data_IF_120640402900
#
_entry.id   IF_120640402900
#
_cell.length_a   1.000
_cell.length_b   1.000
_cell.length_c   1.000
_cell.angle_alpha   90.00
_cell.angle_beta   90.00
_cell.angle_gamma   90.00
#
_symmetry.space_group_name_H-M   'P 1'
#
loop_
_entity.id
_entity.type
_entity.pdbx_description
1 polymer ?
#
# COMPACT_ATOMS: atom_id res chain seq x y z
N UNK A 1 -7.51 -13.34 -13.14
CA UNK A 1 -7.28 -13.39 -11.98
C UNK A 1 -7.27 -11.75 -11.19
N UNK A 2 -7.60 -11.16 -10.06
CA UNK A 2 -6.98 -9.96 -9.59
C UNK A 2 -4.82 -9.96 -9.70
N UNK A 3 -4.95 -9.26 -10.07
CA UNK A 3 -3.68 -8.48 -10.28
C UNK A 3 -2.92 -8.21 -8.48
N UNK A 4 -2.12 -8.37 -8.40
CA UNK A 4 -1.11 -8.59 -7.13
C UNK A 4 -0.14 -7.18 -7.46
N UNK A 5 0.10 -6.51 -5.88
CA UNK A 5 1.07 -6.14 -5.55
C UNK A 5 2.38 -6.36 -4.95
N UNK A 6 3.52 -6.44 -6.04
CA UNK A 6 4.66 -6.75 -5.70
C UNK A 6 5.82 -6.08 -5.51
N UNK A 7 6.52 -6.26 -4.02
CA UNK A 7 7.60 -6.20 -3.87
C UNK A 7 8.77 -6.69 -2.99
N UNK A 8 9.80 -5.81 -3.78
CA UNK A 8 11.40 -6.73 -3.45
C UNK A 8 11.88 -5.70 -2.51
N UNK A 9 12.46 -6.33 -0.91
CA UNK A 9 13.02 -5.48 -0.46
C UNK A 9 14.69 -6.09 -0.67
N UNK A 10 15.72 -4.96 -0.86
CA UNK A 10 16.96 -5.27 -1.39
C UNK A 10 17.65 -5.42 0.21
N UNK A 11 17.37 -4.81 1.06
CA UNK A 11 17.95 -4.64 2.14
C UNK A 11 17.80 -5.88 3.05
N UNK A 12 16.40 -6.26 2.66
CA UNK A 12 15.99 -7.81 3.81
C UNK A 12 16.24 -9.06 3.01
N UNK A 13 16.08 -8.41 1.41
CA UNK A 13 15.76 -10.12 0.30
C UNK A 13 14.24 -10.47 1.10
N UNK A 14 13.43 -9.79 1.29
CA UNK A 14 12.20 -9.61 1.13
C UNK A 14 11.40 -10.32 0.00
N UNK A 15 10.34 -10.74 -0.09
CA UNK A 15 9.45 -11.05 -1.58
C UNK A 15 7.80 -10.52 -0.96
N UNK A 16 7.69 -9.81 -0.67
CA UNK A 16 6.01 -9.08 -0.32
C UNK A 16 5.40 -9.02 -1.29
N UNK A 17 3.66 -10.06 -1.21
CA UNK A 17 3.16 -10.02 -2.51
C UNK A 17 1.54 -9.96 -2.10
N UNK A 18 0.68 -9.06 -2.02
CA UNK A 18 -0.22 -8.13 -1.23
C UNK A 18 -1.01 -8.18 -2.39
N UNK A 19 -2.71 -8.30 -2.19
CA UNK A 19 -3.76 -7.38 -3.35
C UNK A 19 -3.78 -5.95 -3.21
N UNK A 20 -3.87 -5.61 -4.61
CA UNK A 20 -4.00 -4.21 -4.05
C UNK A 20 -5.19 -3.51 -3.80
N UNK A 21 -5.00 -2.33 -2.79
CA UNK A 21 -5.77 -1.71 -2.07
C UNK A 21 -7.01 -1.41 -3.00
N UNK A 22 -6.99 -0.83 -4.26
CA UNK A 22 -8.56 -0.94 -4.90
C UNK A 22 -9.18 -1.92 -5.25
N UNK A 23 -8.92 -3.43 -4.88
CA UNK A 23 -9.50 -4.59 -5.30
C UNK A 23 -9.92 -5.29 -3.66
N UNK A 24 -8.97 -4.54 -2.78
CA UNK A 24 -9.04 -5.35 -1.42
C UNK A 24 -9.93 -4.52 -0.65
N UNK A 25 -10.11 -3.42 -0.94
CA UNK A 25 -11.05 -2.18 0.31
C UNK A 25 -12.23 -2.14 -0.37
N UNK A 26 -13.39 -2.32 0.40
CA UNK A 26 -14.57 -1.19 -0.19
C UNK A 26 -15.48 -0.15 0.06
N UNK A 27 -15.52 0.81 0.27
CA UNK A 27 -15.86 2.21 0.17
C UNK A 27 -16.55 1.89 1.54
N UNK A 28 -17.09 0.93 2.10
CA UNK A 28 -17.88 0.87 3.65
C UNK A 28 -16.93 0.38 4.54
N UNK A 29 -15.94 -0.05 4.28
CA UNK A 29 -14.67 -0.31 5.04
C UNK A 29 -13.86 1.14 5.44
N UNK A 30 -13.81 1.79 3.69
CA UNK A 30 -12.89 3.09 4.47
C UNK A 30 -13.98 4.33 5.15
N UNK A 31 -14.99 4.02 5.02
CA UNK A 31 -16.25 4.97 6.05
C UNK A 31 -16.17 4.69 7.20
N UNK A 32 -15.95 3.28 7.27
CA UNK A 32 -16.12 2.48 8.69
C UNK A 32 -15.20 2.99 9.39
N UNK A 33 -13.73 3.29 9.02
CA UNK A 33 -12.64 3.72 9.69
C UNK A 33 -12.09 5.06 9.19
N UNK A 34 -12.96 6.16 8.66
CA UNK A 34 -12.66 7.37 8.53
C UNK A 34 -12.04 8.31 9.93
N UNK A 35 -12.23 7.72 10.61
CA UNK A 35 -12.08 8.90 12.21
C UNK A 35 -10.86 8.28 12.32
N UNK A 36 -9.99 7.93 12.57
CA UNK A 36 -8.37 7.19 12.21
C UNK A 36 -7.70 7.87 11.57
N UNK A 37 -6.48 8.14 12.38
CA UNK A 37 -5.46 8.94 11.77
C UNK A 37 -5.04 8.46 10.72
N UNK A 38 -4.26 9.20 9.58
CA UNK A 38 -3.76 8.19 8.60
C UNK A 38 -2.77 7.10 9.05
N UNK A 39 -2.20 7.02 9.67
CA UNK A 39 -1.06 6.39 10.15
C UNK A 39 -1.52 4.58 10.56
N UNK A 40 -2.74 5.07 10.95
CA UNK A 40 -3.55 4.03 12.05
C UNK A 40 -4.46 3.02 10.88
N UNK A 41 -4.47 4.09 10.21
CA UNK A 41 -5.64 3.54 8.71
C UNK A 41 -4.41 2.61 7.47
N UNK A 42 -3.07 2.70 8.06
CA UNK A 42 -2.16 2.48 7.20
C UNK A 42 -2.19 1.21 7.30
N UNK A 43 -2.16 1.38 8.79
CA UNK A 43 -1.84 -0.26 9.43
C UNK A 43 -2.85 -1.37 9.05
N UNK A 44 -4.37 -0.73 9.82
CA UNK A 44 -5.43 -1.03 9.74
C UNK A 44 -5.98 -1.90 7.79
N UNK A 45 -5.20 -1.21 6.85
CA UNK A 45 -5.13 -1.54 6.21
C UNK A 45 -4.43 -2.78 5.39
N UNK A 46 -3.17 -2.21 5.58
CA UNK A 46 -1.86 -3.94 5.48
C UNK A 46 -2.77 -5.20 6.56
N UNK A 47 -2.53 -5.48 7.56
CA UNK A 47 -3.24 -6.12 8.39
C UNK A 47 -4.65 -6.61 7.68
N UNK A 48 -5.58 -6.20 7.01
CA UNK A 48 -6.57 -6.41 6.53
C UNK A 48 -5.85 -7.23 5.09
N UNK A 49 -5.18 -7.36 4.56
CA UNK A 49 -4.79 -7.76 2.60
C UNK A 49 -3.27 -8.55 3.13
N UNK A 50 -2.40 -8.83 4.79
CA UNK A 50 -1.51 -9.34 4.61
C UNK A 50 -1.97 -10.27 5.64
N UNK A 51 -1.35 -11.48 5.63
CA UNK A 51 -1.56 -12.62 6.33
C UNK A 51 -0.35 -12.38 7.91
N UNK A 52 0.08 -13.21 8.89
CA UNK A 52 0.90 -12.27 9.59
C UNK A 52 2.47 -12.88 9.29
N UNK A 53 2.88 -13.74 8.36
CA UNK A 53 3.88 -14.05 8.28
C UNK A 53 4.41 -12.50 6.80
N UNK A 54 3.60 -12.10 5.82
CA UNK A 54 3.82 -11.18 5.33
C UNK A 54 3.78 -9.71 6.07
N UNK A 55 3.16 -9.57 7.21
CA UNK A 55 3.39 -8.62 8.22
C UNK A 55 4.29 -8.33 8.84
N UNK A 56 5.08 -9.57 9.27
CA UNK A 56 6.69 -10.23 9.80
C UNK A 56 7.91 -9.42 8.99
N UNK A 57 7.32 -9.75 7.45
CA UNK A 57 8.74 -9.14 6.50
C UNK A 57 8.00 -7.74 6.54
N UNK A 58 7.20 -7.27 6.30
CA UNK A 58 6.95 -5.49 6.10
C UNK A 58 7.24 -4.87 7.62
N UNK A 59 6.95 -5.72 8.81
CA UNK A 59 7.85 -4.40 10.03
C UNK A 59 9.44 -5.04 9.92
N UNK A 60 10.19 -6.16 9.29
CA UNK A 60 11.44 -5.80 9.26
C UNK A 60 11.99 -4.88 8.15
N UNK A 61 11.19 -4.07 7.54
CA UNK A 61 11.69 -3.24 6.40
C UNK A 61 12.61 -2.22 7.08
N UNK A 62 13.39 -1.35 6.36
CA UNK A 62 14.06 -0.63 7.00
C UNK A 62 13.16 0.81 6.59
N UNK A 63 13.05 1.92 7.31
CA UNK A 63 11.75 2.66 7.42
C UNK A 63 11.96 3.45 6.06
N UNK A 64 13.00 3.66 5.21
CA UNK A 64 13.12 4.49 3.91
C UNK A 64 11.97 3.07 2.92
N UNK A 65 12.56 1.89 3.25
CA UNK A 65 11.99 1.14 1.91
C UNK A 65 10.35 0.94 2.78
N UNK A 66 10.14 0.82 3.84
CA UNK A 66 8.81 1.14 4.03
C UNK A 66 7.85 1.93 3.75
N UNK A 67 8.64 3.06 3.49
CA UNK A 67 7.45 4.41 2.91
C UNK A 67 7.94 4.25 1.45
N UNK A 68 8.67 3.79 0.92
CA UNK A 68 8.72 3.21 -0.39
C UNK A 68 7.56 2.43 -1.03
N UNK A 69 7.73 1.24 -0.32
CA UNK A 69 6.75 0.15 -0.31
C UNK A 69 4.55 1.19 -0.39
N UNK A 70 4.95 1.47 0.99
CA UNK A 70 3.58 2.05 0.82
C UNK A 70 3.05 3.49 0.32
N UNK A 71 4.20 4.14 -0.28
CA UNK A 71 4.05 4.89 -1.53
C UNK A 71 3.40 4.07 -3.20
N UNK A 72 4.30 3.30 -2.98
CA UNK A 72 4.07 2.05 -4.72
C UNK A 72 2.62 1.35 -4.60
N UNK A 73 2.69 0.88 -3.50
CA UNK A 73 1.47 0.19 -2.99
C UNK A 73 -0.23 1.04 -3.14
N UNK A 74 -0.35 2.24 -2.50
CA UNK A 74 -1.27 3.29 -2.72
C UNK A 74 -1.08 3.76 -4.30
N UNK A 75 -0.51 4.25 -5.24
CA UNK A 75 -0.55 4.98 -6.60
C UNK A 75 -0.31 3.68 -7.31
N UNK A 76 -0.31 2.85 -6.64
CA UNK A 76 -0.26 1.92 -7.89
C UNK A 76 0.63 2.09 -9.15
N UNK A 77 0.67 0.86 -10.43
CA UNK A 77 1.27 1.00 -11.72
C UNK A 77 1.33 2.62 -12.54
N UNK A 78 0.49 3.00 -12.23
CA UNK A 78 -0.05 4.38 -12.98
C UNK A 78 0.39 5.82 -12.07
N UNK A 79 1.25 5.16 -10.94
CA UNK A 79 1.77 6.43 -10.16
C UNK A 79 2.73 7.69 -10.81
N UNK A 80 2.96 7.48 -12.51
CA UNK A 80 3.34 8.10 -13.47
C UNK A 80 2.67 8.89 -14.55
N UNK A 81 1.35 9.07 -13.90
CA UNK A 81 0.54 9.53 -14.65
C UNK A 81 0.20 10.96 -14.24
N UNK A 82 0.78 12.22 -14.20
CA UNK A 82 0.32 13.88 -14.42
C UNK A 82 -0.40 14.33 -13.42
N UNK A 83 -0.02 14.85 -12.47
CA UNK A 83 0.03 15.50 -11.26
C UNK A 83 -0.11 16.89 -12.03
N UNK A 84 -1.37 17.09 -12.47
CA UNK A 84 -1.88 18.32 -13.49
C UNK A 84 -0.99 19.42 -14.54
N UNK A 85 -0.92 18.68 -15.46
CA UNK A 85 -0.91 20.05 -16.03
C UNK A 85 -2.43 20.58 -16.27
N UNK A 86 -2.69 21.75 -15.65
CA UNK A 86 -3.71 22.67 -15.33
C UNK A 86 -3.55 23.31 -16.65
N UNK A 87 -3.21 23.32 -17.72
CA UNK A 87 -3.31 24.03 -18.91
C UNK A 87 -4.70 24.57 -18.67
N UNK A 88 -5.13 25.47 -17.75
CA UNK A 88 -6.14 26.69 -17.49
C UNK A 88 -5.71 27.61 -18.47
N UNK A 89 -6.95 27.46 -19.24
CA UNK A 89 -6.21 29.16 -20.75
C UNK A 89 -6.54 30.25 -20.57
#
# INVERSE_FOLDING_TARGET
MLEKFHYHSAATNADITIPWIRDALTAGWLRRNRDKSQEELGWEMLEKVADETTLEQIDNLPMGEFQDFMLAWQTGPEGDTSVGESSAS
#
